data_IF_295199109654
#
_entry.id   IF_295199109654
#
_cell.length_a   1.000
_cell.length_b   1.000
_cell.length_c   1.000
_cell.angle_alpha   90.00
_cell.angle_beta   90.00
_cell.angle_gamma   90.00
#
_symmetry.space_group_name_H-M   'P 1'
#
loop_
_entity.id
_entity.type
_entity.pdbx_description
1 polymer ?
#
# COMPACT_ATOMS: atom_id res chain seq x y z
N UNK A 1 -2.09 4.81 11.45
CA UNK A 1 -2.13 5.43 10.54
C UNK A 1 -1.11 5.40 9.73
N UNK A 2 -0.85 4.72 8.57
CA UNK A 2 1.05 5.63 8.21
C UNK A 2 0.76 6.83 7.29
N UNK A 3 2.09 7.66 7.35
CA UNK A 3 1.58 8.81 6.55
C UNK A 3 2.80 8.34 5.05
N UNK A 4 2.88 9.33 4.36
CA UNK A 4 2.77 9.00 2.62
C UNK A 4 4.01 8.86 2.83
N UNK A 5 4.89 9.97 4.15
CA UNK A 5 6.54 9.41 3.94
C UNK A 5 7.05 8.18 4.31
N UNK A 6 6.26 7.68 5.32
CA UNK A 6 5.99 6.50 6.40
C UNK A 6 6.11 5.15 5.04
N UNK A 7 5.01 5.26 4.67
CA UNK A 7 4.94 4.11 3.48
C UNK A 7 6.15 4.15 2.26
N UNK A 8 6.44 5.52 1.89
CA UNK A 8 7.89 4.96 1.01
C UNK A 8 9.07 4.45 1.45
N UNK A 9 9.17 4.30 2.92
CA UNK A 9 10.40 4.06 3.43
C UNK A 9 9.97 2.48 3.66
N UNK A 10 8.37 2.40 3.98
CA UNK A 10 8.26 1.17 3.69
C UNK A 10 8.44 0.02 2.58
N UNK A 11 7.69 0.77 1.54
CA UNK A 11 7.39 0.40 -0.10
C UNK A 11 9.16 -0.04 -0.31
N UNK A 12 10.16 1.20 -0.56
CA UNK A 12 11.36 0.75 -0.63
C UNK A 12 12.21 -0.66 -0.09
N UNK A 13 11.68 -0.68 1.29
CA UNK A 13 12.38 -1.75 1.84
C UNK A 13 11.74 -2.89 1.49
N UNK A 14 10.73 -3.10 1.40
CA UNK A 14 9.50 -4.52 0.47
C UNK A 14 10.19 -4.68 -0.71
N UNK A 15 10.78 -3.67 -1.56
CA UNK A 15 11.26 -3.91 -2.89
C UNK A 15 12.16 -4.55 -2.98
N UNK A 16 12.95 -4.57 -2.23
CA UNK A 16 14.62 -4.70 -1.83
C UNK A 16 15.04 -5.50 -0.97
N UNK A 17 13.64 -6.42 -0.46
CA UNK A 17 13.69 -7.63 0.28
C UNK A 17 14.46 -8.90 -0.60
N UNK A 18 15.51 -9.86 0.53
CA UNK A 18 15.49 -9.59 1.41
C UNK A 18 16.75 -8.75 1.91
N UNK A 19 17.52 -7.98 1.28
CA UNK A 19 18.84 -7.13 1.06
C UNK A 19 18.12 -5.93 2.86
N UNK A 20 18.97 -6.01 3.43
CA UNK A 20 18.94 -4.80 5.09
C UNK A 20 19.77 -3.60 4.20
N UNK A 21 19.52 -2.59 5.40
CA UNK A 21 20.09 -1.07 4.88
C UNK A 21 20.06 -0.22 6.13
N UNK A 22 21.44 0.16 5.90
CA UNK A 22 21.29 1.11 7.15
C UNK A 22 20.65 2.35 7.04
N UNK A 23 20.67 2.67 8.14
CA UNK A 23 19.89 4.01 8.06
C UNK A 23 20.64 5.17 7.36
N UNK A 24 21.87 5.50 6.87
CA UNK A 24 22.36 6.59 5.82
C UNK A 24 21.98 6.29 4.64
N UNK A 25 21.45 4.78 4.31
CA UNK A 25 21.32 4.05 3.12
C UNK A 25 20.27 4.74 2.98
N UNK A 26 19.32 4.70 3.82
CA UNK A 26 17.74 4.64 3.34
C UNK A 26 17.70 6.34 3.15
N UNK A 27 18.15 7.11 4.20
CA UNK A 27 17.87 8.48 3.92
C UNK A 27 18.52 8.76 2.76
N UNK A 28 19.55 8.48 2.48
CA UNK A 28 20.47 8.84 0.61
C UNK A 28 19.34 8.21 -0.32
N UNK A 29 18.60 7.18 0.08
CA UNK A 29 17.86 6.38 -1.17
C UNK A 29 16.15 7.11 -1.59
N UNK A 30 15.39 7.34 -0.62
CA UNK A 30 14.40 7.92 -0.31
C UNK A 30 14.31 9.65 0.03
N UNK A 31 15.01 9.83 -0.25
CA UNK A 31 15.10 11.29 -0.18
C UNK A 31 13.90 12.42 0.69
N UNK A 32 14.07 12.01 1.88
CA UNK A 32 12.99 12.40 2.76
C UNK A 32 13.28 13.60 3.78
N UNK A 33 12.46 14.36 3.75
CA UNK A 33 13.16 15.07 5.13
C UNK A 33 12.80 14.11 6.33
N UNK A 34 13.44 14.46 6.89
CA UNK A 34 13.55 14.25 8.75
C UNK A 34 13.24 12.05 8.58
N UNK A 35 13.75 11.78 7.68
CA UNK A 35 13.69 10.36 7.56
C UNK A 35 14.22 9.56 8.57
N UNK A 36 15.11 10.21 9.20
CA UNK A 36 15.54 9.19 10.50
C UNK A 36 15.09 9.26 11.94
N UNK A 37 13.74 10.40 11.35
CA UNK A 37 13.43 10.36 12.64
C UNK A 37 12.11 9.19 12.40
N UNK A 38 11.61 9.11 11.16
CA UNK A 38 10.55 8.51 10.51
C UNK A 38 11.00 6.83 10.66
N UNK A 39 12.11 6.85 10.07
CA UNK A 39 12.36 5.37 10.44
C UNK A 39 12.66 4.81 11.91
N UNK A 40 12.74 5.73 12.95
CA UNK A 40 12.94 5.30 14.26
C UNK A 40 11.38 5.08 14.47
N UNK A 41 10.50 6.08 14.65
CA UNK A 41 9.18 5.94 14.68
C UNK A 41 8.44 3.97 14.38
N UNK A 42 8.86 4.47 12.77
CA UNK A 42 8.69 2.77 12.31
C UNK A 42 8.96 1.54 13.16
N UNK A 43 10.24 1.81 13.57
CA UNK A 43 11.04 0.69 14.26
C UNK A 43 9.88 0.67 16.03
N UNK A 44 9.97 1.81 16.67
CA UNK A 44 9.04 1.59 17.77
C UNK A 44 7.71 1.08 17.77
N UNK A 45 7.30 1.35 16.70
CA UNK A 45 5.58 0.40 16.25
C UNK A 45 5.99 -0.39 15.43
N UNK A 46 7.10 -1.41 15.23
CA UNK A 46 7.49 -2.47 15.33
C UNK A 46 7.02 -2.95 13.53
N UNK A 47 7.26 -1.80 12.67
CA UNK A 47 7.02 -1.63 11.43
C UNK A 47 8.35 -2.08 10.53
N UNK A 48 9.36 -2.46 11.31
CA UNK A 48 11.04 -2.24 10.83
C UNK A 48 11.88 -3.60 11.88
N UNK A 49 12.26 -4.12 11.36
CA UNK A 49 13.38 -5.10 12.44
C UNK A 49 14.77 -4.70 12.04
N UNK A 50 15.25 -4.38 13.51
CA UNK A 50 16.58 -3.88 13.50
C UNK A 50 17.17 -5.35 13.70
N UNK A 51 18.49 -5.37 13.07
CA UNK A 51 19.63 -6.27 12.98
C UNK A 51 21.28 -5.41 12.97
N UNK A 52 21.83 -5.97 13.62
CA UNK A 52 23.48 -6.08 13.34
C UNK A 52 24.09 -6.52 12.41
N UNK A 53 24.79 -5.71 11.72
CA UNK A 53 25.55 -6.21 10.98
C UNK A 53 27.12 -6.20 11.01
N UNK A 54 27.88 -6.79 10.30
CA UNK A 54 29.26 -6.34 10.16
C UNK A 54 29.40 -5.92 8.78
N UNK A 55 29.83 -4.94 8.84
CA UNK A 55 29.95 -4.09 7.27
C UNK A 55 31.61 -3.01 7.11
N UNK A 56 32.45 -3.60 6.54
CA UNK A 56 33.76 -3.02 6.97
C UNK A 56 34.53 -3.12 7.85
N UNK A 57 34.51 -4.40 9.03
CA UNK A 57 34.96 -4.39 10.23
C UNK A 57 34.15 -3.68 10.92
N UNK A 58 33.07 -3.37 11.02
CA UNK A 58 32.18 -2.30 12.04
C UNK A 58 30.76 -2.74 11.81
N UNK A 59 30.12 -2.62 13.15
CA UNK A 59 29.15 -3.95 13.57
C UNK A 59 28.19 -1.97 13.01
N UNK A 60 27.62 -2.46 12.71
CA UNK A 60 26.50 -1.43 12.54
C UNK A 60 25.10 -1.94 12.00
N UNK A 61 24.17 -1.24 12.45
CA UNK A 61 22.28 -1.12 12.62
C UNK A 61 21.90 -1.49 11.02
N UNK A 62 20.82 -2.33 11.00
CA UNK A 62 20.39 -2.26 9.77
C UNK A 62 18.82 -2.81 10.05
N UNK A 63 17.86 -2.37 8.98
CA UNK A 63 16.86 -2.50 9.19
C UNK A 63 16.20 -3.18 8.04
N UNK A 64 15.41 -3.54 8.14
CA UNK A 64 14.35 -5.08 6.87
C UNK A 64 12.81 -4.19 7.58
N UNK A 65 11.57 -4.81 6.70
CA UNK A 65 10.52 -4.60 6.64
C UNK A 65 10.02 -5.79 7.22
N UNK A 66 9.28 -5.54 8.39
CA UNK A 66 9.14 -6.45 9.59
C UNK A 66 7.73 -7.00 8.68
N UNK A 67 7.23 -8.18 9.25
CA UNK A 67 5.78 -8.84 8.54
C UNK A 67 4.65 -7.86 9.19
N UNK A 68 4.75 -7.46 9.98
CA UNK A 68 3.89 -6.69 10.34
C UNK A 68 3.55 -5.16 9.51
N UNK A 69 4.74 -4.71 8.88
CA UNK A 69 5.42 -3.16 8.42
C UNK A 69 4.58 -4.02 6.84
N UNK A 70 4.57 -4.98 6.53
CA UNK A 70 4.11 -5.76 5.08
C UNK A 70 2.60 -5.66 5.28
N UNK A 71 2.13 -6.29 6.48
CA UNK A 71 0.88 -6.38 6.14
C UNK A 71 -0.02 -5.16 6.14
N UNK A 72 0.93 -4.09 6.94
CA UNK A 72 -0.04 -2.29 6.73
C UNK A 72 0.16 -2.19 5.38
N UNK A 73 1.61 -2.20 4.81
CA UNK A 73 1.30 -1.83 3.18
C UNK A 73 0.22 -2.76 2.53
N UNK A 74 0.14 -3.89 2.61
CA UNK A 74 -0.73 -4.37 1.95
C UNK A 74 -2.39 -4.06 2.34
N UNK A 75 -2.43 -4.22 3.83
CA UNK A 75 -4.10 -3.84 4.10
C UNK A 75 -4.46 -2.43 3.41
N UNK A 76 -3.74 -1.32 3.29
CA UNK A 76 -4.16 -0.33 2.92
C UNK A 76 -4.63 -0.47 1.00
N UNK A 77 -3.56 -1.39 0.61
CA UNK A 77 -3.87 -1.77 -1.08
C UNK A 77 -5.58 -2.42 -1.27
N UNK A 78 -5.17 -3.17 -0.28
CA UNK A 78 -6.79 -4.09 -0.35
C UNK A 78 -8.01 -3.08 0.02
N UNK A 79 -8.04 -2.34 0.69
CA UNK A 79 -8.88 -1.28 1.46
C UNK A 79 -9.00 -0.33 -0.42
N UNK A 80 -8.04 0.19 -0.64
CA UNK A 80 -8.09 1.07 -2.29
C UNK A 80 -9.12 -0.22 -3.41
N UNK A 81 -8.49 -0.95 -3.31
CA UNK A 81 -8.89 -2.40 -4.42
C UNK A 81 -10.71 -2.30 -3.96
N UNK A 82 -10.73 -2.96 -2.49
CA UNK A 82 -12.36 -3.21 -2.47
C UNK A 82 -13.07 -1.91 -2.84
N UNK A 83 -12.49 -0.29 -2.85
CA UNK A 83 -13.86 0.36 -2.86
C UNK A 83 -13.64 0.83 -4.00
N UNK A 84 -12.89 1.02 -5.13
CA UNK A 84 -13.01 0.47 -6.53
C UNK A 84 -13.73 -0.29 -6.98
N UNK A 85 -13.45 -1.93 -6.53
CA UNK A 85 -14.62 -2.88 -6.79
C UNK A 85 -16.03 -2.52 -6.36
N UNK A 86 -16.22 -1.53 -5.35
CA UNK A 86 -17.78 -1.91 -5.21
C UNK A 86 -17.92 -0.52 -5.74
N UNK A 87 -17.76 0.55 -5.97
CA UNK A 87 -17.95 1.69 -7.02
C UNK A 87 -18.37 1.41 -8.19
N UNK A 88 -17.29 0.23 -8.98
CA UNK A 88 -17.75 -0.53 -9.99
C UNK A 88 -19.03 -0.81 -10.00
N UNK A 89 -19.03 -1.99 -9.29
CA UNK A 89 -20.18 -2.80 -9.26
C UNK A 89 -21.56 -1.51 -8.99
N UNK A 90 -22.07 -0.82 -8.04
CA UNK A 90 -22.34 0.11 -7.67
C UNK A 90 -22.94 0.56 -9.21
N UNK A 91 -22.13 1.29 -10.24
CA UNK A 91 -22.36 2.11 -11.83
C UNK A 91 -22.69 1.33 -12.34
N UNK A 92 -22.47 -0.28 -12.46
CA UNK A 92 -23.10 -1.68 -12.95
C UNK A 92 -24.64 -1.90 -12.51
N UNK A 93 -25.17 -1.93 -11.30
CA UNK A 93 -25.98 -2.17 -11.00
C UNK A 93 -27.33 -1.17 -11.42
N UNK A 94 -26.54 0.49 -11.43
CA UNK A 94 -27.74 1.41 -11.50
C UNK A 94 -27.68 0.58 -13.21
N UNK A 95 -27.05 0.86 -14.21
CA UNK A 95 -27.09 0.83 -15.24
C UNK A 95 -27.95 -0.29 -15.68
N UNK A 96 -28.05 -1.42 -15.39
CA UNK A 96 -28.82 -3.06 -15.44
C UNK A 96 -30.21 -2.43 -15.28
N UNK A 97 -30.46 -1.12 -13.54
CA UNK A 97 -31.80 -1.14 -13.37
C UNK A 97 -32.30 -0.53 -14.18
N UNK A 98 -31.54 0.99 -15.01
CA UNK A 98 -32.51 1.79 -16.03
C UNK A 98 -32.41 0.94 -17.55
N UNK A 99 -31.84 0.27 -17.63
CA UNK A 99 -32.00 -0.68 -18.77
C UNK A 99 -33.48 -1.65 -18.62
N UNK A 100 -33.53 -2.29 -17.10
CA UNK A 100 -34.69 -2.91 -16.90
C UNK A 100 -36.00 -2.35 -16.85
N UNK A 101 -35.92 -0.73 -16.02
CA UNK A 101 -37.18 0.14 -16.16
C UNK A 101 -37.28 0.54 -17.74
N UNK A 102 -36.37 0.41 -18.78
CA UNK A 102 -37.12 0.96 -19.77
C UNK A 102 -36.96 -0.13 -20.50
N UNK A 103 -37.00 -1.52 -20.74
CA UNK A 103 -37.73 -2.39 -20.93
C UNK A 103 -39.28 -2.98 -20.28
N UNK A 104 -39.73 -2.44 -19.13
CA UNK A 104 -40.63 -2.46 -18.70
C UNK A 104 -41.80 -1.34 -18.79
N UNK A 105 -41.10 0.08 -19.37
CA UNK A 105 -41.99 0.84 -20.59
C UNK A 105 -41.87 0.99 -21.64
N UNK A 106 -41.63 -0.37 -22.19
CA UNK A 106 -41.45 -0.70 -23.57
C UNK A 106 -41.22 -0.04 -24.79
N UNK A 107 -39.91 1.05 -24.32
CA UNK A 107 -39.11 1.81 -24.76
C UNK A 107 -37.97 1.40 -25.87
N UNK A 108 -37.33 -0.05 -25.29
CA UNK A 108 -36.71 -0.71 -25.65
C UNK A 108 -37.31 -1.77 -26.41
N UNK A 109 -38.76 -1.88 -26.42
CA UNK A 109 -39.31 -3.13 -26.96
C UNK A 109 -39.41 -3.50 -28.43
N UNK A 110 -39.04 -4.81 -28.61
CA UNK A 110 -39.26 -5.20 -30.13
C UNK A 110 -40.64 -4.83 -30.35
N UNK A 111 -40.89 -4.46 -32.15
CA UNK A 111 -42.70 -4.79 -32.01
C UNK A 111 -42.87 -6.63 -32.05
N UNK A 112 -43.98 -6.49 -31.57
CA UNK A 112 -44.68 -8.24 -31.27
C UNK A 112 -45.28 -8.33 -31.84
N UNK A 113 -45.37 -9.08 -33.05
CA UNK A 113 -46.62 -9.43 -33.76
C UNK A 113 -47.28 -10.82 -33.44
#
# INVERSE_FOLDING_TARGET
MLSTDSRKILKFLKKHRPNEYSKPEIIDSVHIDHADKIIEQLRIDDYLQLYMDTRDDKVVAVYTISDIGMAALEERRELIFDRLITRTLSIAAIIISILALLSQLGILRLPQY
#
